data_IF_431887169031
#
_entry.id   IF_431887169031
#
_cell.length_a   1.000
_cell.length_b   1.000
_cell.length_c   1.000
_cell.angle_alpha   90.00
_cell.angle_beta   90.00
_cell.angle_gamma   90.00
#
_symmetry.space_group_name_H-M   'P 1'
#
loop_
_entity.id
_entity.type
_entity.pdbx_description
1 polymer ?
#
# COMPACT_ATOMS: atom_id res chain seq x y z
N UNK A 1 31.11 7.38 15.57
CA UNK A 1 29.83 7.08 14.29
C UNK A 1 29.16 5.93 14.96
N UNK A 2 27.47 6.10 13.96
CA UNK A 2 26.37 5.32 14.95
C UNK A 2 26.81 4.02 14.65
N UNK A 3 26.87 3.79 15.99
CA UNK A 3 27.13 2.34 16.24
C UNK A 3 26.32 1.14 16.00
N UNK A 4 25.07 1.52 16.35
CA UNK A 4 23.76 0.66 16.58
C UNK A 4 23.30 0.29 14.67
N UNK A 5 23.21 1.35 13.73
CA UNK A 5 22.93 1.23 12.70
C UNK A 5 24.01 0.05 11.99
N UNK A 6 25.33 0.85 12.39
CA UNK A 6 26.16 -0.24 11.77
C UNK A 6 26.31 -1.93 12.50
N UNK A 7 25.76 -2.08 13.44
CA UNK A 7 25.55 -3.52 14.21
C UNK A 7 24.43 -3.96 13.39
N UNK A 8 23.15 -3.19 12.95
CA UNK A 8 22.12 -3.36 12.66
C UNK A 8 22.08 -4.24 11.27
N UNK A 9 22.94 -3.38 10.04
CA UNK A 9 23.54 -3.40 8.79
C UNK A 9 24.42 -4.78 8.95
N UNK A 10 25.51 -4.80 9.72
CA UNK A 10 26.29 -6.19 9.84
C UNK A 10 25.34 -7.77 9.99
N UNK A 11 24.24 -7.57 11.38
CA UNK A 11 23.70 -8.58 11.69
C UNK A 11 23.07 -8.82 10.89
N UNK A 12 21.92 -7.99 9.75
CA UNK A 12 21.69 -8.43 8.62
C UNK A 12 22.44 -8.63 7.54
N UNK A 13 24.15 -8.60 6.91
CA UNK A 13 24.34 -9.05 6.13
C UNK A 13 24.80 -10.65 6.23
N UNK A 14 24.85 -10.78 7.44
CA UNK A 14 25.38 -12.25 7.76
C UNK A 14 24.08 -13.05 8.42
N UNK A 15 23.07 -12.50 8.11
CA UNK A 15 21.48 -13.28 8.46
C UNK A 15 21.64 -14.14 9.87
N UNK A 16 22.37 -13.20 10.74
CA UNK A 16 22.18 -13.84 12.31
C UNK A 16 20.57 -14.22 12.71
N UNK A 17 20.76 -15.26 13.22
CA UNK A 17 19.17 -15.76 13.99
C UNK A 17 19.06 -15.05 14.63
N UNK A 18 17.99 -14.39 14.35
CA UNK A 18 17.13 -13.64 15.34
C UNK A 18 17.24 -11.99 15.48
N UNK A 19 18.39 -11.30 14.35
CA UNK A 19 18.44 -10.20 14.20
C UNK A 19 17.03 -9.63 13.08
N UNK A 20 15.87 -10.12 12.92
CA UNK A 20 15.02 -9.87 12.09
C UNK A 20 14.39 -8.59 12.45
N UNK A 21 15.15 -7.38 12.06
CA UNK A 21 14.71 -6.38 12.36
C UNK A 21 14.04 -5.71 11.06
N UNK A 22 13.80 -6.31 9.84
CA UNK A 22 13.37 -6.17 8.82
C UNK A 22 12.10 -6.76 8.83
N UNK A 23 11.52 -7.22 9.84
CA UNK A 23 10.55 -7.89 9.82
C UNK A 23 9.27 -7.21 10.02
N UNK A 24 8.93 -6.12 9.75
CA UNK A 24 8.63 -4.79 10.09
C UNK A 24 8.47 -3.78 9.27
N UNK A 25 8.15 -3.49 8.38
CA UNK A 25 8.28 -2.11 7.52
C UNK A 25 7.45 -1.67 6.20
N UNK A 26 7.95 -0.48 5.71
CA UNK A 26 6.94 0.04 4.87
C UNK A 26 6.80 -1.01 3.83
N UNK A 27 6.35 -1.97 3.82
CA UNK A 27 6.19 -2.74 2.74
C UNK A 27 4.74 -2.97 1.82
N UNK A 28 3.58 -1.86 2.30
CA UNK A 28 2.36 -1.80 1.75
C UNK A 28 2.17 -0.84 1.03
N UNK A 29 2.29 -0.54 -0.45
CA UNK A 29 1.73 0.01 -1.45
C UNK A 29 0.65 1.09 -0.50
N UNK A 30 0.99 2.49 -1.25
CA UNK A 30 0.12 3.29 -0.62
C UNK A 30 -1.02 3.68 -2.29
N UNK A 31 -1.28 3.06 -3.00
CA UNK A 31 -1.63 3.12 -4.31
C UNK A 31 -1.80 1.67 -5.01
N UNK A 32 -3.36 1.07 -4.61
CA UNK A 32 -3.17 -0.42 -5.60
C UNK A 32 -4.61 -0.09 -6.01
N UNK A 33 -4.96 0.79 -6.20
CA UNK A 33 -6.69 0.90 -6.55
C UNK A 33 -6.31 1.48 -7.90
N UNK A 34 -7.18 0.97 -8.93
CA UNK A 34 -7.49 1.03 -10.46
C UNK A 34 -6.59 0.39 -11.61
N UNK A 35 -5.74 -0.56 -10.56
CA UNK A 35 -4.65 -1.47 -11.49
C UNK A 35 -5.06 -2.62 -11.98
N UNK A 36 -4.37 -2.92 -13.03
CA UNK A 36 -4.67 -4.52 -13.87
C UNK A 36 -4.82 -5.54 -13.10
N UNK A 37 -4.09 -5.48 -12.17
CA UNK A 37 -4.01 -6.79 -11.30
C UNK A 37 -5.32 -7.05 -9.99
N UNK A 38 -6.23 -6.04 -9.91
CA UNK A 38 -7.29 -6.10 -9.33
C UNK A 38 -8.42 -6.54 -10.44
N UNK A 39 -8.32 -6.13 -11.56
CA UNK A 39 -9.11 -6.55 -12.39
C UNK A 39 -9.35 -8.01 -12.78
N UNK A 40 -10.86 -8.36 -12.48
CA UNK A 40 -11.47 -9.73 -12.88
C UNK A 40 -12.34 -9.85 -13.74
N UNK A 41 -13.36 -8.94 -14.36
CA UNK A 41 -13.82 -8.69 -15.38
C UNK A 41 -13.66 -8.45 -16.64
N UNK A 42 -14.08 -9.40 -17.82
CA UNK A 42 -14.02 -8.84 -19.32
C UNK A 42 -14.06 -7.29 -19.81
N UNK A 43 -13.07 -6.54 -20.05
CA UNK A 43 -13.68 -5.21 -20.99
C UNK A 43 -11.71 -5.14 -19.95
N UNK A 44 -12.22 -3.20 -19.78
CA UNK A 44 -11.31 -2.44 -19.79
C UNK A 44 -11.10 -2.35 -18.20
N UNK A 45 -9.63 -3.03 -18.22
CA UNK A 45 -9.14 -3.03 -16.44
C UNK A 45 -9.24 -2.24 -15.48
N UNK A 46 -8.93 -1.02 -16.31
CA UNK A 46 -9.25 0.43 -15.76
C UNK A 46 -10.27 1.21 -15.44
N UNK A 47 -11.47 0.71 -16.02
CA UNK A 47 -12.87 0.67 -15.37
C UNK A 47 -13.49 -0.19 -14.21
N UNK A 48 -13.03 -1.35 -13.93
CA UNK A 48 -13.39 -2.56 -13.02
C UNK A 48 -13.16 -2.04 -12.05
N UNK A 49 -12.23 -1.45 -11.44
CA UNK A 49 -11.99 -1.45 -10.05
C UNK A 49 -12.03 -0.11 -9.72
N UNK A 50 -12.75 0.46 -9.49
CA UNK A 50 -13.14 1.98 -8.83
C UNK A 50 -12.62 2.22 -7.75
N UNK A 51 -12.36 3.72 -7.30
CA UNK A 51 -12.24 4.68 -5.82
C UNK A 51 -13.05 3.62 -5.13
N UNK A 52 -14.51 3.95 -5.68
CA UNK A 52 -15.51 3.74 -4.59
C UNK A 52 -15.70 2.38 -4.22
N UNK A 53 -15.52 1.11 -5.21
CA UNK A 53 -15.31 -0.04 -5.11
C UNK A 53 -14.21 -0.10 -4.15
N UNK A 54 -13.20 -0.01 -4.03
CA UNK A 54 -12.00 0.17 -3.47
C UNK A 54 -11.79 0.36 -1.47
N UNK A 55 -13.44 1.35 -1.57
CA UNK A 55 -13.18 1.37 0.02
C UNK A 55 -14.05 0.17 0.61
N UNK A 56 -14.65 -0.63 -0.08
CA UNK A 56 -15.40 -1.57 0.64
C UNK A 56 -14.92 -3.62 0.31
N UNK A 57 -14.05 -3.24 -1.20
CA UNK A 57 -13.81 -4.34 -1.26
C UNK A 57 -12.80 -4.94 -1.09
N UNK A 58 -12.70 -6.21 -0.40
CA UNK A 58 -10.91 -7.05 -0.35
C UNK A 58 -10.34 -6.97 -1.65
N UNK A 59 -8.96 -6.45 -1.22
CA UNK A 59 -8.20 -6.96 -2.47
C UNK A 59 -7.68 -8.34 -2.32
N UNK A 60 -7.47 -8.95 -3.50
CA UNK A 60 -7.38 -10.26 -3.85
C UNK A 60 -6.01 -10.59 -4.22
N UNK A 61 -5.00 -9.92 -4.67
CA UNK A 61 -3.77 -9.81 -5.56
C UNK A 61 -3.20 -8.71 -4.96
N UNK A 62 -3.49 -7.68 -4.24
CA UNK A 62 -2.21 -6.41 -3.45
C UNK A 62 -3.26 -6.63 -2.13
N UNK A 63 -2.64 -5.35 -1.92
CA UNK A 63 -2.49 -4.41 -0.29
C UNK A 63 -2.68 -3.02 -0.83
N UNK A 64 -2.93 -2.22 0.03
CA UNK A 64 -3.39 -0.60 -0.36
C UNK A 64 -3.47 0.03 1.16
N UNK A 65 -2.51 0.62 1.33
CA UNK A 65 -2.80 1.64 3.05
C UNK A 65 -1.78 2.94 3.58
N UNK A 66 -2.68 4.07 3.28
CA UNK A 66 -1.61 5.17 3.76
C UNK A 66 -0.39 5.05 4.77
N UNK A 67 0.73 5.48 4.35
CA UNK A 67 1.83 5.40 5.61
C UNK A 67 1.68 4.04 6.01
N UNK A 68 1.79 2.70 5.28
CA UNK A 68 1.48 1.81 5.64
C UNK A 68 2.64 0.70 6.31
N UNK A 69 2.33 -0.01 6.91
CA UNK A 69 2.90 -1.32 7.85
C UNK A 69 2.69 -2.17 7.57
N UNK A 70 3.83 -3.04 7.31
CA UNK A 70 3.78 -4.54 7.13
C UNK A 70 4.98 -5.28 7.83
N UNK A 71 4.30 -6.60 8.25
CA UNK A 71 5.35 -7.42 8.10
C UNK A 71 5.86 -7.97 6.94
N UNK A 72 7.02 -8.54 6.63
CA UNK A 72 7.69 -8.91 5.54
C UNK A 72 7.02 -9.47 4.31
N UNK A 73 5.72 -10.64 5.02
CA UNK A 73 5.07 -11.20 4.33
C UNK A 73 3.91 -11.00 4.13
N UNK A 74 3.59 -9.69 4.06
CA UNK A 74 2.26 -8.92 4.38
C UNK A 74 0.89 -10.37 4.92
N UNK A 75 1.08 -10.10 5.69
CA UNK A 75 0.51 -11.22 6.77
C UNK A 75 -0.58 -9.99 7.33
N UNK A 76 -0.08 -9.26 8.01
CA UNK A 76 -0.24 -8.00 8.70
C UNK A 76 -0.29 -6.99 7.87
N UNK A 77 -1.13 -5.99 8.31
CA UNK A 77 -1.28 -4.59 7.38
C UNK A 77 -1.75 -3.72 8.29
N UNK A 78 -1.26 -3.02 8.84
CA UNK A 78 -1.77 -1.15 9.32
C UNK A 78 -1.37 -0.12 8.01
N UNK A 79 -2.34 0.61 8.53
CA UNK A 79 -2.47 1.71 7.63
C UNK A 79 -2.71 3.01 8.80
N UNK A 80 -2.30 4.11 8.30
CA UNK A 80 -2.92 5.59 8.87
C UNK A 80 -4.12 5.51 8.33
N UNK A 81 -4.96 6.30 9.11
CA UNK A 81 -6.86 6.66 8.30
C UNK A 81 -6.99 7.98 8.79
N UNK A 82 -7.82 8.88 8.47
CA UNK A 82 -7.79 10.00 8.44
C UNK A 82 -9.25 10.31 8.53
N UNK A 83 -9.64 11.16 9.24
CA UNK A 83 -11.31 11.55 8.99
C UNK A 83 -11.23 13.29 9.02
N UNK A 84 -12.20 13.81 7.91
CA UNK A 84 -12.15 15.16 7.95
C UNK A 84 -13.18 15.66 8.97
N UNK A 85 -13.72 15.12 8.82
CA UNK A 85 -14.75 15.49 10.02
C UNK A 85 -16.37 15.52 8.88
N UNK A 86 -16.04 15.68 7.49
CA UNK A 86 -17.23 16.29 7.18
C UNK A 86 -17.42 14.72 5.68
N UNK A 87 -16.44 14.00 4.93
CA UNK A 87 -17.27 12.81 4.31
C UNK A 87 -17.67 11.55 5.30
N UNK A 88 -18.27 10.97 4.23
CA UNK A 88 -19.21 9.60 4.72
C UNK A 88 -18.02 8.74 4.63
N UNK A 89 -17.15 8.70 4.26
CA UNK A 89 -15.74 7.92 4.52
C UNK A 89 -14.44 8.07 4.95
N UNK A 90 -13.43 7.13 5.49
CA UNK A 90 -12.44 7.38 5.96
C UNK A 90 -11.24 7.42 5.14
N UNK A 91 -10.52 8.05 5.17
CA UNK A 91 -9.18 8.25 3.75
C UNK A 91 -8.16 7.57 4.63
N UNK A 92 -8.07 6.17 3.94
CA UNK A 92 -7.10 4.87 4.30
C UNK A 92 -5.54 4.97 3.09
N UNK A 93 -6.28 5.84 2.01
CA UNK A 93 -5.38 5.73 0.83
C UNK A 93 -5.69 7.18 0.12
N UNK A 94 -4.67 7.23 -1.06
CA UNK A 94 -4.74 8.14 -1.60
C UNK A 94 -5.89 8.38 -2.47
N UNK A 95 -6.55 9.43 -3.35
CA UNK A 95 -7.33 9.61 -4.30
C UNK A 95 -6.35 9.28 -6.15
N UNK A 96 -6.33 8.05 -6.38
CA UNK A 96 -5.27 8.11 -7.84
C UNK A 96 -6.49 9.01 -8.53
N UNK A 97 -6.34 9.54 -9.61
CA UNK A 97 -7.01 9.16 -10.88
C UNK A 97 -6.57 8.09 -11.91
N UNK A 98 -7.45 6.98 -12.16
CA UNK A 98 -7.19 6.48 -13.89
C UNK A 98 -6.59 7.28 -14.65
N UNK A 99 -5.78 6.29 -15.41
CA UNK A 99 -4.86 6.47 -16.82
C UNK A 99 -5.79 7.77 -17.50
N UNK A 100 -6.86 7.32 -17.89
CA UNK A 100 -7.86 8.20 -18.89
C UNK A 100 -8.50 9.26 -18.06
N UNK A 101 -8.37 9.01 -16.76
CA UNK A 101 -9.07 10.50 -15.55
C UNK A 101 -7.68 11.38 -15.65
N UNK A 102 -6.55 11.08 -15.39
CA UNK A 102 -5.11 11.98 -15.17
C UNK A 102 -4.65 12.89 -16.33
N UNK A 103 -3.94 13.69 -15.86
CA UNK A 103 -3.21 14.66 -16.72
C UNK A 103 -2.21 14.23 -16.99
N UNK A 104 -1.15 13.01 -16.69
CA UNK A 104 -0.34 13.04 -16.92
C UNK A 104 -0.68 10.97 -16.78
N UNK A 105 -1.69 10.22 -17.08
CA UNK A 105 -2.01 9.29 -16.83
C UNK A 105 -2.30 9.81 -15.60
N UNK A 106 -1.90 7.85 -14.39
CA UNK A 106 -2.23 8.11 -12.69
C UNK A 106 -1.63 9.15 -11.96
N UNK A 107 -2.08 9.78 -11.43
CA UNK A 107 -2.04 11.03 -10.94
C UNK A 107 -2.82 11.19 -9.31
N UNK A 108 -2.19 11.64 -8.25
CA UNK A 108 -2.59 11.54 -7.24
C UNK A 108 -3.34 13.06 -7.20
N UNK A 109 -4.60 13.16 -6.31
CA UNK A 109 -5.95 14.51 -5.82
C UNK A 109 -5.88 14.46 -4.52
#
# INVERSE_FOLDING_TARGET
MPEVEWERLVNESERESGANWKRWGPYLAERQWGTVRESTADGDPWLNFTHEGATWRTYRWGEDGLLGISDRQCRLCFSLTLWNGKDPILKERLFGLTGPEGNHGEDVK
#
